data_IF_495477114191
#
_entry.id   IF_495477114191
#
_cell.length_a   1.000
_cell.length_b   1.000
_cell.length_c   1.000
_cell.angle_alpha   90.00
_cell.angle_beta   90.00
_cell.angle_gamma   90.00
#
_symmetry.space_group_name_H-M   'P 1'
#
loop_
_entity.id
_entity.type
_entity.pdbx_description
1 polymer ?
#
# COMPACT_ATOMS: atom_id res chain seq x y z
N UNK A 1 3.01 1.05 18.98
CA UNK A 1 3.28 -0.48 19.13
C UNK A 1 1.86 -0.95 19.10
N UNK A 2 1.57 -2.13 18.93
CA UNK A 2 0.62 -2.77 18.74
C UNK A 2 -0.17 -2.89 19.60
N UNK A 3 0.12 -2.43 21.03
CA UNK A 3 -0.17 -2.27 22.80
C UNK A 3 -1.15 -0.91 22.59
N UNK A 4 -0.71 0.29 21.97
CA UNK A 4 -1.15 1.72 21.74
C UNK A 4 -2.39 1.38 21.18
N UNK A 5 -2.48 0.53 19.88
CA UNK A 5 -4.14 0.21 19.36
C UNK A 5 -4.81 -1.00 19.60
N UNK A 6 -4.36 -1.51 20.67
CA UNK A 6 -5.14 -2.79 20.66
C UNK A 6 -6.57 -2.50 20.98
N UNK A 7 -7.10 -1.90 21.74
CA UNK A 7 -8.89 -1.68 21.65
C UNK A 7 -8.86 -1.10 20.36
N UNK A 8 -8.56 -0.49 19.25
CA UNK A 8 -8.91 0.09 18.13
C UNK A 8 -8.74 -1.19 17.27
N UNK A 9 -8.42 -2.09 17.15
CA UNK A 9 -7.98 -3.64 16.86
C UNK A 9 -9.19 -4.29 16.89
N UNK A 10 -9.32 -4.29 18.69
CA UNK A 10 -10.70 -5.41 18.76
C UNK A 10 -11.55 -5.36 18.05
N UNK A 11 -12.23 -3.49 18.23
CA UNK A 11 -13.35 -3.30 17.47
C UNK A 11 -13.25 -3.29 16.30
N UNK A 12 -12.16 -2.47 15.74
CA UNK A 12 -12.26 -2.82 14.11
C UNK A 12 -12.36 -4.21 13.35
N UNK A 13 -12.17 -5.32 14.60
CA UNK A 13 -11.99 -6.57 13.68
C UNK A 13 -14.18 -7.09 14.40
N UNK A 14 -14.40 -6.59 15.02
CA UNK A 14 -16.04 -6.85 15.38
C UNK A 14 -16.57 -6.01 14.10
N UNK A 15 -16.29 -4.92 14.12
CA UNK A 15 -16.71 -3.71 12.88
C UNK A 15 -15.73 -2.70 12.68
N UNK A 16 -15.68 -2.47 10.86
CA UNK A 16 -13.98 -1.50 11.25
C UNK A 16 -14.66 -0.16 11.03
N UNK A 17 -15.56 0.22 10.68
CA UNK A 17 -16.59 1.10 10.74
C UNK A 17 -16.42 1.83 11.94
N UNK A 18 -16.78 1.09 13.49
CA UNK A 18 -16.35 1.62 14.68
C UNK A 18 -15.14 2.19 14.85
N UNK A 19 -13.85 1.42 14.17
CA UNK A 19 -12.71 1.67 14.81
C UNK A 19 -12.23 2.54 13.45
N UNK A 20 -12.74 2.83 12.21
CA UNK A 20 -12.32 4.06 11.40
C UNK A 20 -11.91 5.60 11.89
N UNK A 21 -13.02 6.59 12.51
CA UNK A 21 -12.98 7.68 12.50
C UNK A 21 -11.43 7.67 13.43
N UNK A 22 -11.27 6.92 14.16
CA UNK A 22 -10.04 6.71 15.33
C UNK A 22 -9.26 6.36 14.24
N UNK A 23 -8.97 5.71 13.31
CA UNK A 23 -7.81 5.19 12.50
C UNK A 23 -7.49 6.11 11.47
N UNK A 24 -8.58 6.89 10.89
CA UNK A 24 -8.18 7.98 10.16
C UNK A 24 -7.55 8.87 10.75
N UNK A 25 -7.87 9.45 12.33
CA UNK A 25 -7.41 10.79 12.97
C UNK A 25 -5.91 10.42 12.97
N UNK A 26 -5.59 9.07 13.88
CA UNK A 26 -4.22 8.51 13.91
C UNK A 26 -3.23 8.48 12.47
N UNK A 27 -3.89 8.38 11.24
CA UNK A 27 -3.48 8.52 10.23
C UNK A 27 -3.36 9.50 9.42
N UNK A 28 -4.17 10.79 9.59
CA UNK A 28 -3.67 11.93 9.15
C UNK A 28 -2.99 13.05 10.16
N UNK A 29 -2.21 12.24 11.31
CA UNK A 29 -1.61 13.27 12.23
C UNK A 29 -0.42 13.03 12.32
N UNK A 30 0.34 14.14 12.24
CA UNK A 30 1.47 15.31 12.18
C UNK A 30 2.89 14.10 13.00
N UNK A 31 2.16 13.93 14.05
CA UNK A 31 3.00 12.30 14.52
C UNK A 31 3.09 11.46 13.64
N UNK A 32 4.50 10.71 12.99
CA UNK A 32 4.53 9.69 12.58
C UNK A 32 4.52 8.32 12.70
N UNK A 33 4.61 8.03 14.53
CA UNK A 33 4.27 7.13 15.56
C UNK A 33 2.79 6.82 14.86
N UNK A 34 2.10 7.75 15.28
CA UNK A 34 0.68 7.80 15.13
C UNK A 34 -0.10 7.04 13.31
N UNK A 35 1.24 7.94 12.66
CA UNK A 35 0.52 7.07 11.37
C UNK A 35 1.30 5.23 11.33
N UNK A 36 2.03 5.23 11.98
CA UNK A 36 2.48 3.54 12.01
C UNK A 36 1.18 2.43 12.56
N UNK A 37 0.80 3.45 13.68
CA UNK A 37 -0.24 2.79 14.86
C UNK A 37 -1.81 3.08 14.02
N UNK A 38 -1.91 3.62 13.23
CA UNK A 38 -2.83 3.77 11.85
C UNK A 38 -2.76 2.52 11.01
N UNK A 39 -1.60 2.37 10.57
CA UNK A 39 -1.40 1.38 9.58
C UNK A 39 -1.40 -0.28 10.17
N UNK A 40 -0.57 -0.02 11.33
CA UNK A 40 -0.70 -1.54 12.10
C UNK A 40 -2.28 -1.85 12.61
N UNK A 41 -3.03 -1.02 12.81
CA UNK A 41 -4.75 -1.80 13.47
C UNK A 41 -4.99 -2.01 11.86
N UNK A 42 -5.05 -1.23 10.92
CA UNK A 42 -5.19 -1.84 9.14
C UNK A 42 -5.04 -3.29 9.17
N UNK A 43 -3.80 -2.91 9.20
CA UNK A 43 -3.01 -4.68 8.60
C UNK A 43 -3.60 -5.44 10.16
N UNK A 44 -3.54 -5.49 11.07
CA UNK A 44 -4.38 -6.52 12.16
C UNK A 44 -5.88 -6.96 12.03
N UNK A 45 -6.56 -5.60 11.37
CA UNK A 45 -7.92 -5.93 11.53
C UNK A 45 -8.43 -6.77 9.50
N UNK A 46 -7.57 -6.01 8.94
CA UNK A 46 -7.54 -6.84 7.88
C UNK A 46 -7.41 -8.32 7.82
N UNK A 47 -6.89 -8.74 8.69
CA UNK A 47 -6.73 -10.25 8.91
C UNK A 47 -7.86 -11.38 9.37
N UNK A 48 -9.12 -10.29 9.72
CA UNK A 48 -10.22 -11.09 9.83
C UNK A 48 -11.48 -9.88 8.95
N UNK A 49 -11.03 -8.83 8.55
CA UNK A 49 -12.39 -8.22 7.81
C UNK A 49 -11.37 -7.61 6.42
N UNK A 50 -10.65 -8.62 5.88
CA UNK A 50 -10.23 -8.23 4.74
C UNK A 50 -11.04 -7.59 3.45
N UNK A 51 -12.01 -7.82 3.04
CA UNK A 51 -13.11 -6.89 1.94
C UNK A 51 -13.44 -5.27 2.68
N UNK A 52 -13.67 -5.65 3.45
CA UNK A 52 -14.33 -4.08 4.12
C UNK A 52 -13.27 -3.25 4.45
N UNK A 53 -11.63 -3.29 4.82
CA UNK A 53 -10.89 -2.68 4.97
C UNK A 53 -10.47 -2.47 3.27
N UNK A 54 -10.48 -3.58 2.65
CA UNK A 54 -10.15 -3.04 1.19
C UNK A 54 -10.93 -2.40 0.50
N UNK A 55 -12.16 -2.43 0.82
CA UNK A 55 -13.17 -1.40 0.13
C UNK A 55 -12.65 0.12 0.48
N UNK A 56 -12.36 0.61 2.09
CA UNK A 56 -12.28 1.68 2.66
C UNK A 56 -10.92 2.19 2.09
N UNK A 57 -10.16 1.30 1.34
CA UNK A 57 -8.47 1.97 1.48
C UNK A 57 -8.74 1.82 -0.09
N UNK A 58 -10.03 1.78 -1.09
CA UNK A 58 -10.24 2.09 -2.14
C UNK A 58 -10.85 3.53 -2.46
N UNK A 59 -11.39 4.16 -1.18
CA UNK A 59 -11.72 5.32 -1.01
C UNK A 59 -10.68 6.14 -0.31
N UNK A 60 -9.26 5.73 0.33
CA UNK A 60 -8.86 6.66 1.27
C UNK A 60 -7.93 7.03 -0.19
N UNK A 61 -7.26 6.11 -0.76
CA UNK A 61 -6.77 6.01 -2.17
C UNK A 61 -6.75 7.28 -2.66
N UNK A 62 -8.50 8.20 -2.50
CA UNK A 62 -8.55 8.83 -3.41
C UNK A 62 -8.49 10.41 -2.39
N UNK A 63 -8.37 10.22 -1.41
CA UNK A 63 -8.09 11.25 -0.02
C UNK A 63 -7.20 12.45 -0.76
N UNK A 64 -7.49 13.43 -0.31
CA UNK A 64 -6.61 14.96 -0.33
C UNK A 64 -5.52 14.97 0.56
N UNK A 65 -5.26 14.16 1.62
CA UNK A 65 -4.52 13.84 2.84
C UNK A 65 -3.73 12.84 1.99
N UNK A 66 -2.35 13.51 1.81
CA UNK A 66 -1.03 12.05 1.12
C UNK A 66 -0.63 11.52 2.45
N UNK A 67 -0.89 12.05 3.90
CA UNK A 67 -0.86 10.84 5.09
C UNK A 67 -2.15 9.52 4.97
N UNK A 68 -3.24 9.97 4.58
CA UNK A 68 -4.57 9.14 4.16
C UNK A 68 -3.83 8.10 3.25
N UNK A 69 -3.73 8.65 2.13
CA UNK A 69 -3.47 7.86 0.82
C UNK A 69 -2.28 6.92 0.79
N UNK A 70 -1.06 7.23 1.79
CA UNK A 70 -0.34 6.84 2.59
C UNK A 70 -0.20 5.67 3.26
N UNK A 71 -1.60 5.57 4.30
CA UNK A 71 -2.69 4.60 5.08
C UNK A 71 -2.84 3.92 3.96
N UNK A 72 -3.54 4.03 2.82
CA UNK A 72 -4.48 3.04 2.15
C UNK A 72 -3.66 2.21 1.62
N UNK A 73 -2.46 2.25 1.17
CA UNK A 73 -0.86 1.39 0.99
C UNK A 73 -0.51 0.43 2.18
N UNK A 74 -0.46 1.47 2.81
CA UNK A 74 0.18 1.04 3.61
C UNK A 74 -0.28 0.14 4.66
N UNK A 75 -1.58 -0.04 4.88
CA UNK A 75 -2.54 -0.45 5.49
C UNK A 75 -3.04 -2.29 5.20
N UNK A 76 -2.61 -2.57 3.33
CA UNK A 76 -2.80 -3.75 2.81
C UNK A 76 -1.70 -4.19 2.68
N UNK A 77 -0.60 -4.51 3.52
CA UNK A 77 0.64 -5.27 3.54
C UNK A 77 0.03 -6.60 3.61
N UNK A 78 -0.68 -7.16 4.61
CA UNK A 78 -1.24 -8.80 4.75
C UNK A 78 -1.94 -9.41 3.66
N UNK A 79 -2.97 -8.24 2.95
CA UNK A 79 -4.07 -8.61 2.13
C UNK A 79 -3.03 -9.03 0.63
N UNK A 80 -1.80 -7.81 0.44
CA UNK A 80 -0.77 -7.79 -0.66
C UNK A 80 -0.06 -9.24 -0.72
N UNK A 81 0.21 -9.61 0.16
CA UNK A 81 1.11 -10.80 0.88
C UNK A 81 0.29 -12.01 -0.11
N UNK A 82 -0.81 -12.00 0.03
CA UNK A 82 -1.87 -13.30 0.01
C UNK A 82 -2.52 -12.89 -0.81
N UNK A 83 -3.48 -12.14 -1.29
CA UNK A 83 -4.24 -11.64 -2.52
C UNK A 83 -3.47 -10.60 -3.19
N UNK A 84 -2.49 -10.66 -3.51
CA UNK A 84 -2.00 -8.99 -4.38
C UNK A 84 -2.97 -8.66 -5.48
N UNK A 85 -4.05 -9.61 -6.23
CA UNK A 85 -5.54 -9.11 -6.88
C UNK A 85 -6.24 -7.85 -6.39
N UNK A 86 -6.73 -8.81 -5.61
CA UNK A 86 -7.22 -7.45 -3.84
C UNK A 86 -7.14 -6.09 -4.19
N UNK A 87 -5.85 -5.88 -3.82
CA UNK A 87 -4.97 -4.51 -3.80
C UNK A 87 -4.55 -3.98 -5.03
N UNK A 88 -5.05 -4.01 -6.35
CA UNK A 88 -4.94 -3.60 -7.65
C UNK A 88 -5.49 -2.07 -7.48
N UNK A 89 -7.43 -2.09 -7.34
CA UNK A 89 -7.95 -0.67 -7.22
C UNK A 89 -7.24 -0.05 -6.09
N UNK A 90 -6.32 -0.01 -5.40
CA UNK A 90 -5.89 0.58 -4.46
C UNK A 90 -4.68 1.21 -5.04
N UNK A 91 -3.84 0.54 -5.38
CA UNK A 91 -2.32 1.05 -6.61
C UNK A 91 -2.39 1.70 -7.73
N UNK A 92 -3.12 1.22 -8.33
CA UNK A 92 -3.82 1.66 -9.47
C UNK A 92 -3.87 3.22 -9.98
N UNK A 93 -4.62 3.52 -8.10
CA UNK A 93 -5.04 5.36 -8.03
C UNK A 93 -3.58 5.44 -7.68
N UNK A 94 -2.95 4.69 -7.20
CA UNK A 94 -1.41 5.18 -6.14
C UNK A 94 -0.55 5.49 -7.26
N UNK A 95 -0.60 4.96 -8.47
CA UNK A 95 1.01 4.63 -9.34
C UNK A 95 1.54 5.79 -9.86
N UNK A 96 0.34 7.12 -9.74
CA UNK A 96 1.15 7.92 -10.05
C UNK A 96 1.03 9.17 -8.62
N UNK A 97 1.24 8.97 -7.57
CA UNK A 97 0.52 9.84 -6.71
C UNK A 97 1.96 10.90 -6.74
N UNK A 98 1.57 11.89 -6.22
CA UNK A 98 2.30 13.29 -6.48
C UNK A 98 3.33 12.87 -5.15
N UNK A 99 2.88 12.81 -4.09
CA UNK A 99 3.33 12.89 -2.84
C UNK A 99 4.83 11.57 -2.97
N UNK A 100 6.17 11.58 -2.99
CA UNK A 100 6.91 10.97 -2.12
C UNK A 100 6.76 9.97 -1.44
N UNK A 101 5.93 10.54 -0.18
CA UNK A 101 5.96 9.41 0.84
C UNK A 101 4.70 8.88 0.41
N UNK A 102 3.83 8.69 -0.37
CA UNK A 102 2.80 7.64 -0.93
C UNK A 102 3.68 6.48 -1.92
N UNK A 103 4.36 7.78 -2.56
CA UNK A 103 5.24 6.63 -3.55
C UNK A 103 6.15 5.56 -2.67
N UNK A 104 7.09 5.81 -2.05
CA UNK A 104 7.93 5.18 -1.10
C UNK A 104 6.55 4.41 -0.66
N UNK A 105 5.28 4.18 -0.06
CA UNK A 105 5.24 2.98 0.39
C UNK A 105 4.39 2.01 -0.69
N UNK A 106 3.89 2.46 -1.44
CA UNK A 106 3.33 1.62 -2.77
C UNK A 106 4.65 0.83 -3.24
N UNK A 107 5.74 1.07 -3.13
CA UNK A 107 7.23 0.58 -3.59
C UNK A 107 7.28 -0.54 -2.49
N UNK A 108 7.33 0.04 -1.48
CA UNK A 108 7.24 -1.03 0.10
C UNK A 108 6.20 -2.46 -0.38
N UNK A 109 4.81 -1.41 -0.64
CA UNK A 109 4.12 -3.03 -0.92
C UNK A 109 4.59 -3.74 -1.73
N UNK A 110 5.32 -3.20 -3.62
CA UNK A 110 5.15 -3.99 -3.97
C UNK A 110 6.67 -5.22 -3.74
N UNK A 111 7.72 -4.85 -2.99
CA UNK A 111 8.65 -4.95 -2.42
C UNK A 111 8.31 -6.32 -1.53
N UNK A 112 6.78 -5.77 -1.04
CA UNK A 112 6.46 -7.70 0.17
C UNK A 112 5.85 -8.47 -0.60
N UNK A 113 5.16 -8.11 -1.58
CA UNK A 113 4.37 -8.93 -2.71
C UNK A 113 5.56 -9.59 -3.61
N UNK A 114 6.78 -9.02 -3.76
CA UNK A 114 7.78 -9.59 -4.78
C UNK A 114 8.44 -10.98 -4.03
N UNK A 115 8.33 -10.91 -2.92
CA UNK A 115 8.77 -11.88 -1.73
C UNK A 115 8.20 -13.41 -1.52
N UNK A 116 6.61 -13.27 -2.51
CA UNK A 116 5.83 -14.72 -2.49
C UNK A 116 5.17 -14.52 -4.32
N UNK A 117 4.93 -13.55 -4.40
CA UNK A 117 4.61 -13.16 -5.67
C UNK A 117 5.06 -12.12 -6.56
N UNK A 118 6.30 -13.11 -7.03
CA UNK A 118 7.46 -12.01 -8.13
C UNK A 118 6.29 -11.59 -9.31
N UNK A 119 5.73 -13.00 -10.06
CA UNK A 119 5.13 -12.68 -11.13
C UNK A 119 4.11 -11.57 -12.05
N UNK A 120 3.18 -11.69 -10.16
CA UNK A 120 2.42 -10.31 -10.26
C UNK A 120 3.28 -8.85 -10.41
N UNK A 121 4.39 -8.69 -9.28
CA UNK A 121 4.95 -7.38 -9.08
C UNK A 121 5.68 -7.27 -10.98
N UNK A 122 6.03 -8.07 -11.67
CA UNK A 122 6.39 -8.17 -12.87
C UNK A 122 5.40 -7.67 -13.77
N UNK A 123 4.39 -7.99 -14.18
CA UNK A 123 3.59 -8.22 -14.88
C UNK A 123 2.59 -7.05 -14.53
N UNK A 124 2.32 -6.26 -13.12
CA UNK A 124 2.21 -4.99 -13.09
C UNK A 124 2.97 -4.02 -13.30
N UNK A 125 4.20 -3.84 -13.14
CA UNK A 125 5.48 -2.79 -13.71
C UNK A 125 5.66 -2.82 -15.03
N UNK A 126 5.36 -4.19 -15.92
CA UNK A 126 5.28 -3.94 -17.49
C UNK A 126 4.31 -2.75 -17.30
N UNK A 127 3.04 -3.83 -17.45
CA UNK A 127 1.66 -2.50 -17.48
C UNK A 127 1.74 -1.03 -16.85
N UNK A 128 2.73 -0.47 -16.27
CA UNK A 128 2.57 0.75 -15.81
C UNK A 128 3.99 1.22 -16.26
N UNK A 129 4.91 0.66 -16.87
CA UNK A 129 6.00 0.99 -17.67
C UNK A 129 5.66 1.82 -18.57
N UNK A 130 4.50 1.30 -19.22
CA UNK A 130 3.41 2.31 -20.67
C UNK A 130 3.36 3.50 -20.76
N UNK A 131 3.09 3.71 -19.20
CA UNK A 131 2.61 5.12 -19.01
C UNK A 131 3.74 6.63 -18.89
N UNK A 132 4.49 5.67 -19.25
CA UNK A 132 5.70 7.07 -18.87
C UNK A 132 5.69 8.22 -18.35
N UNK A 133 5.34 7.85 -16.92
CA UNK A 133 4.81 8.75 -16.32
C UNK A 133 6.30 8.81 -15.06
N UNK A 134 7.52 9.72 -14.92
CA UNK A 134 8.21 10.03 -13.81
C UNK A 134 7.94 9.18 -12.70
N UNK A 135 6.75 9.88 -11.98
CA UNK A 135 6.94 9.39 -10.59
C UNK A 135 6.51 7.45 -10.94
N UNK A 136 5.27 6.86 -12.08
CA UNK A 136 5.48 5.89 -11.62
C UNK A 136 6.83 5.10 -11.99
N UNK A 137 7.55 5.19 -12.88
CA UNK A 137 8.89 4.74 -13.36
C UNK A 137 9.62 5.00 -11.27
N UNK A 138 9.40 6.04 -10.88
CA UNK A 138 10.22 6.09 -9.31
C UNK A 138 9.58 4.75 -8.88
N UNK A 139 8.53 4.25 -8.62
CA UNK A 139 7.77 3.63 -8.14
C UNK A 139 8.63 2.11 -8.41
N UNK A 140 8.32 1.95 -9.74
CA UNK A 140 9.05 0.96 -10.31
C UNK A 140 10.25 0.31 -9.91
N UNK A 141 11.17 1.70 -10.08
CA UNK A 141 12.73 1.33 -9.91
C UNK A 141 12.67 0.63 -8.45
N UNK A 142 11.59 1.38 -7.28
CA UNK A 142 12.33 1.48 -6.17
C UNK A 142 11.65 -0.12 -5.53
N UNK A 143 9.87 -0.34 -5.96
CA UNK A 143 9.44 -1.69 -5.98
C UNK A 143 9.88 -2.73 -6.15
N UNK A 144 11.11 -2.58 -7.68
CA UNK A 144 11.56 -4.27 -7.87
C UNK A 144 12.83 -4.71 -7.14
N UNK A 145 13.14 -3.85 -6.02
CA UNK A 145 14.25 -4.05 -5.84
C UNK A 145 14.59 -5.76 -4.58
N UNK A 146 13.35 -6.48 -4.78
CA UNK A 146 13.04 -8.19 -4.21
C UNK A 146 13.26 -8.95 -4.95
N UNK A 147 13.06 -8.57 -6.59
CA UNK A 147 12.83 -9.51 -7.67
C UNK A 147 14.91 -9.99 -8.01
N UNK A 148 15.15 -10.85 -8.90
CA UNK A 148 16.20 -10.83 -9.30
C UNK A 148 16.60 -10.08 -10.46
N UNK A 149 18.20 -9.82 -10.60
CA UNK A 149 18.66 -9.32 -10.65
C UNK A 149 18.15 -9.00 -12.71
N UNK A 150 18.12 -10.39 -13.26
CA UNK A 150 17.79 -10.43 -14.85
C UNK A 150 16.27 -9.50 -14.47
N UNK A 151 15.32 -10.01 -13.85
CA UNK A 151 14.07 -9.11 -13.88
C UNK A 151 14.07 -7.98 -13.75
N UNK A 152 15.05 -7.27 -12.74
CA UNK A 152 15.20 -5.69 -12.37
C UNK A 152 16.00 -4.93 -14.16
N UNK A 153 16.85 -6.06 -14.24
CA UNK A 153 17.35 -5.50 -15.72
C UNK A 153 16.42 -4.93 -16.45
N UNK A 154 15.52 -5.89 -16.90
CA UNK A 154 13.93 -6.03 -17.77
C UNK A 154 13.43 -5.16 -17.36
N UNK A 155 13.07 -5.11 -16.57
CA UNK A 155 12.24 -3.59 -15.99
C UNK A 155 12.39 -2.42 -16.06
N UNK A 156 14.18 -2.27 -16.35
CA UNK A 156 14.29 -1.08 -15.96
C UNK A 156 14.91 -0.56 -17.28
N UNK A 157 15.02 -1.71 -18.57
CA UNK A 157 15.15 -1.27 -20.09
C UNK A 157 13.60 -0.52 -19.89
N UNK A 158 12.57 -0.93 -19.76
CA UNK A 158 11.24 -0.84 -20.45
C UNK A 158 11.31 0.61 -19.49
N UNK A 159 11.85 1.41 -18.67
CA UNK A 159 11.54 2.62 -17.98
C UNK A 159 12.72 3.17 -18.30
N UNK A 160 13.57 3.49 -19.02
CA UNK A 160 14.97 4.03 -19.69
C UNK A 160 14.69 5.03 -20.57
N UNK A 161 14.15 4.93 -21.26
CA UNK A 161 13.25 5.61 -22.14
C UNK A 161 12.23 6.69 -21.33
#
# INVERSE_FOLDING_TARGET
MIDDVRGIIERGRFSLYDALPKIKKLASSDDWRKREDAATALVEISKKREDDVVNEMILWADDEDHNIRRAASEGLRYVARRNPEKILPVVEKLKTDDSLYVRKSVAALLRAISKKNPGFVIDLCRKWAKLRNRDTKWIIRQGIKKLTEDQQEELISLISE
#
